data_IF_218780661521
#
_entry.id   IF_218780661521
#
_cell.length_a   1.000
_cell.length_b   1.000
_cell.length_c   1.000
_cell.angle_alpha   90.00
_cell.angle_beta   90.00
_cell.angle_gamma   90.00
#
_symmetry.space_group_name_H-M   'P 1'
#
loop_
_entity.id
_entity.type
_entity.pdbx_description
1 polymer ?
#
# COMPACT_ATOMS: atom_id res chain seq x y z
N UNK A 1 -9.65 1.20 8.28
CA UNK A 1 -8.64 0.36 6.40
C UNK A 1 -7.89 -0.18 7.07
N UNK A 2 -8.45 -1.92 6.83
CA UNK A 2 -7.66 -3.06 7.26
C UNK A 2 -5.87 -2.80 6.68
N UNK A 3 -6.20 -2.48 5.04
CA UNK A 3 -4.83 -2.40 4.27
C UNK A 3 -3.98 -1.82 5.18
N UNK A 4 -3.91 -1.34 5.95
CA UNK A 4 -3.02 -0.37 6.92
C UNK A 4 -2.08 -0.81 7.52
N UNK A 5 -2.77 -2.03 8.51
CA UNK A 5 -2.36 -2.66 9.32
C UNK A 5 -1.73 -4.09 9.08
N UNK A 6 -1.97 -4.34 7.47
CA UNK A 6 -1.45 -5.31 6.77
C UNK A 6 -0.08 -5.04 6.40
N UNK A 7 0.00 -4.03 5.40
CA UNK A 7 1.14 -2.87 4.98
C UNK A 7 2.58 -2.47 6.31
N UNK A 8 1.70 -2.00 7.45
CA UNK A 8 2.92 -1.98 8.97
C UNK A 8 3.23 -3.73 9.19
N UNK A 9 2.43 -4.77 8.90
CA UNK A 9 2.90 -5.95 9.35
C UNK A 9 3.93 -6.55 8.80
N UNK A 10 4.25 -6.22 7.07
CA UNK A 10 4.91 -5.92 6.13
C UNK A 10 6.55 -5.33 6.62
N UNK A 11 6.43 -3.98 7.27
CA UNK A 11 7.34 -2.84 7.57
C UNK A 11 6.95 -1.96 6.89
N UNK A 12 5.70 -1.51 6.29
CA UNK A 12 6.00 -0.36 5.21
C UNK A 12 5.28 0.97 6.32
N UNK A 13 5.59 1.60 5.95
CA UNK A 13 5.20 3.07 6.26
C UNK A 13 4.17 3.97 5.65
N UNK A 14 3.02 4.33 5.87
CA UNK A 14 2.46 5.65 5.46
C UNK A 14 2.86 6.83 5.04
N UNK A 15 3.03 7.19 4.11
CA UNK A 15 4.22 8.79 3.69
C UNK A 15 2.70 9.19 3.57
N UNK A 16 2.62 9.89 4.34
CA UNK A 16 1.24 11.34 4.38
C UNK A 16 1.96 12.60 4.38
N UNK A 17 3.48 12.80 4.09
CA UNK A 17 3.52 14.25 4.68
C UNK A 17 2.98 14.64 3.15
N UNK A 18 2.06 15.02 1.86
CA UNK A 18 1.53 15.46 1.29
C UNK A 18 0.00 15.68 1.46
N UNK A 19 -0.38 16.34 2.39
CA UNK A 19 -1.75 16.68 2.12
C UNK A 19 -2.11 16.62 0.51
N UNK A 20 -2.47 15.49 -0.06
CA UNK A 20 -2.81 15.76 -1.54
C UNK A 20 -4.47 15.41 -1.26
N UNK A 21 -5.54 16.54 -1.58
CA UNK A 21 -6.63 16.78 -2.29
C UNK A 21 -7.04 15.99 -3.48
N UNK A 22 -6.43 14.89 -3.61
CA UNK A 22 -6.52 13.80 -4.79
C UNK A 22 -6.07 12.29 -4.01
N UNK A 23 -6.87 11.07 -4.17
CA UNK A 23 -6.93 10.17 -4.43
C UNK A 23 -5.42 9.20 -4.35
N UNK A 24 -4.35 9.40 -3.43
CA UNK A 24 -3.18 8.98 -3.37
C UNK A 24 -2.78 8.57 -2.15
N UNK A 25 -2.81 7.16 -1.91
CA UNK A 25 -2.47 6.55 -0.85
C UNK A 25 -0.55 6.46 -1.12
N UNK A 26 0.51 6.34 -0.27
CA UNK A 26 1.46 5.81 -0.85
C UNK A 26 2.20 5.18 0.43
N UNK A 27 2.88 4.01 0.42
CA UNK A 27 3.49 3.11 1.41
C UNK A 27 5.08 2.96 0.88
N UNK A 28 5.55 3.12 1.64
CA UNK A 28 6.88 3.29 1.81
C UNK A 28 8.03 2.29 2.89
N UNK A 29 8.62 1.46 2.03
CA UNK A 29 9.58 0.29 3.42
C UNK A 29 11.38 0.81 3.36
N UNK A 30 11.40 1.80 4.43
CA UNK A 30 12.67 1.82 4.64
C UNK A 30 14.26 0.60 4.27
N UNK A 31 13.27 -0.84 5.12
CA UNK A 31 14.27 -1.96 4.83
C UNK A 31 15.30 -2.19 3.59
N UNK A 32 14.41 -1.94 2.63
CA UNK A 32 14.60 -2.32 1.03
C UNK A 32 14.41 -1.39 -0.03
N UNK A 33 13.79 0.03 0.75
CA UNK A 33 13.61 0.64 0.44
C UNK A 33 12.17 0.90 -0.92
N UNK A 34 11.77 -0.04 -1.06
CA UNK A 34 10.31 -0.29 -1.67
C UNK A 34 9.82 0.78 -1.58
N UNK A 35 8.51 0.90 -2.32
CA UNK A 35 7.32 1.37 -2.41
C UNK A 35 6.14 1.43 -3.27
N UNK A 36 5.08 1.43 -2.54
CA UNK A 36 4.18 1.45 -3.09
C UNK A 36 3.13 2.51 -3.04
N UNK A 37 2.27 2.74 -4.27
CA UNK A 37 1.50 3.74 -4.14
C UNK A 37 0.27 2.89 -4.99
N UNK A 38 -1.12 3.42 -4.18
CA UNK A 38 -2.47 3.35 -4.55
C UNK A 38 -2.66 4.72 -5.26
N UNK A 39 -3.77 4.72 -6.50
CA UNK A 39 -4.95 5.79 -6.13
C UNK A 39 -5.87 5.57 -5.85
N UNK A 40 -6.25 5.96 -4.80
CA UNK A 40 -7.72 5.34 -3.87
C UNK A 40 -8.85 6.30 -4.83
N UNK A 41 -9.79 5.13 -5.37
CA UNK A 41 -10.91 6.08 -6.12
C UNK A 41 -11.78 7.05 -4.84
N UNK A 42 -11.95 8.01 -4.94
CA UNK A 42 -12.49 9.08 -4.44
C UNK A 42 -14.09 8.78 -4.79
N UNK A 43 -15.05 8.39 -3.64
CA UNK A 43 -15.08 8.41 -2.17
C UNK A 43 -16.19 7.68 -1.45
N UNK A 44 -16.02 6.19 -2.37
CA UNK A 44 -16.47 5.08 -1.63
C UNK A 44 -15.42 4.78 -0.95
N UNK A 45 -15.38 4.34 0.51
CA UNK A 45 -14.39 3.93 1.46
C UNK A 45 -14.39 2.26 1.14
N UNK A 46 -14.11 2.24 -0.05
CA UNK A 46 -14.33 0.47 -0.11
C UNK A 46 -13.45 -0.23 -1.27
N UNK A 47 -11.95 -0.82 -1.05
CA UNK A 47 -10.85 -0.87 -2.05
C UNK A 47 -11.92 -1.88 -2.90
N UNK A 48 -11.21 -1.68 -4.36
CA UNK A 48 -12.09 -2.42 -5.45
C UNK A 48 -11.21 -3.94 -5.23
N UNK A 49 -12.04 -4.92 -5.72
CA UNK A 49 -11.36 -6.31 -5.53
C UNK A 49 -9.88 -6.45 -6.37
N UNK A 50 -9.80 -5.42 -7.64
CA UNK A 50 -9.01 -4.93 -8.23
C UNK A 50 -7.36 -4.79 -7.12
N UNK A 51 -7.73 -3.46 -6.57
CA UNK A 51 -6.60 -2.75 -5.78
C UNK A 51 -6.21 -3.98 -4.92
N UNK A 52 -7.24 -4.85 -4.38
CA UNK A 52 -6.35 -6.10 -2.79
C UNK A 52 -5.62 -6.87 -3.79
N UNK A 53 -5.87 -7.17 -4.87
CA UNK A 53 -5.05 -8.21 -5.77
C UNK A 53 -3.91 -7.51 -6.31
N UNK A 54 -3.97 -6.49 -6.55
CA UNK A 54 -2.50 -5.52 -6.84
C UNK A 54 -1.86 -5.55 -5.68
N UNK A 55 -2.50 -5.46 -4.60
CA UNK A 55 -1.90 -5.28 -3.42
C UNK A 55 -0.91 -6.73 -2.91
N UNK A 56 -1.91 -7.64 -3.05
CA UNK A 56 -1.54 -9.17 -2.71
C UNK A 56 -0.65 -9.24 -3.86
N UNK A 57 -0.44 -9.32 -4.72
CA UNK A 57 1.25 -9.07 -5.78
C UNK A 57 1.93 -8.41 -5.60
N UNK A 58 1.64 -7.62 -5.21
CA UNK A 58 3.18 -6.46 -4.59
C UNK A 58 3.83 -6.93 -3.45
N UNK A 59 2.82 -6.97 -2.15
CA UNK A 59 2.92 -8.55 -1.22
C UNK A 59 3.58 -9.33 -1.25
N UNK A 60 3.60 -10.35 -2.23
CA UNK A 60 4.37 -11.87 -2.41
C UNK A 60 5.18 -11.31 -3.38
N UNK A 61 5.33 -10.22 -4.14
CA UNK A 61 6.69 -9.74 -5.16
C UNK A 61 7.70 -8.96 -3.88
N UNK A 62 7.36 -8.64 -2.74
CA UNK A 62 8.28 -7.82 -1.71
C UNK A 62 8.46 -8.90 -0.97
N UNK A 63 8.09 -9.68 -0.76
CA UNK A 63 7.85 -10.85 0.63
C UNK A 63 8.56 -12.20 -0.26
N UNK A 64 8.47 -12.47 -1.57
CA UNK A 64 8.82 -14.02 -1.44
C UNK A 64 10.36 -14.37 -1.77
N UNK A 65 11.02 -13.44 -1.61
CA UNK A 65 12.34 -13.63 -1.37
C UNK A 65 12.82 -14.21 0.01
N UNK A 66 12.37 -15.15 0.33
CA UNK A 66 12.84 -15.94 1.32
C UNK A 66 12.55 -17.61 0.86
N UNK A 67 13.43 -17.85 -0.02
CA UNK A 67 14.09 -19.31 -0.25
C UNK A 67 15.78 -19.18 -0.28
#
# INVERSE_FOLDING_TARGET
MPILKVMASYGFEMDSKGKTSGSRVRFYRPSDGRMFVMHVPHPSDELTAETIRNIVRFLQDVGGSHE
#
